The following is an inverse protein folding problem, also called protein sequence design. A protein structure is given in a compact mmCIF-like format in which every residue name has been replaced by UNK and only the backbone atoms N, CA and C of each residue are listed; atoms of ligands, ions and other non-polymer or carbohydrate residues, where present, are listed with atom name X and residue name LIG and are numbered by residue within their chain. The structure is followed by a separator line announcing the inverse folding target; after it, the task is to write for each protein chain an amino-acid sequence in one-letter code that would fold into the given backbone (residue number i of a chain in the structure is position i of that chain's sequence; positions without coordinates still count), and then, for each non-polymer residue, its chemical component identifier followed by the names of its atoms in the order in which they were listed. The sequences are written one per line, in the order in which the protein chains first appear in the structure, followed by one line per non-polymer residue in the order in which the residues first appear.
data_IF_599041329460
#
_entry.id   IF_599041329460
#
_cell.length_a   1.000
_cell.length_b   1.000
_cell.length_c   1.000
_cell.angle_alpha   90.00
_cell.angle_beta   90.00
_cell.angle_gamma   90.00
#
_symmetry.space_group_name_H-M   'P 1'
#
loop_
_entity.id
_entity.type
_entity.pdbx_description
1 polymer ?
#
# COMPACT_ATOMS: atom_id res chain seq x y z
N UNK A 1 13.70 5.85 -27.58
CA UNK A 1 13.35 7.50 -26.88
C UNK A 1 14.19 8.50 -27.76
N UNK A 2 15.76 7.66 -27.91
CA UNK A 2 16.85 8.03 -28.77
C UNK A 2 16.28 8.86 -30.23
N UNK A 3 15.63 8.36 -30.68
CA UNK A 3 15.73 8.84 -31.82
C UNK A 3 14.79 10.27 -32.12
N UNK A 4 13.17 10.19 -31.49
CA UNK A 4 12.44 11.39 -31.39
C UNK A 4 12.15 11.84 -30.29
N UNK A 5 13.20 11.72 -29.01
CA UNK A 5 12.79 11.94 -27.80
C UNK A 5 12.40 13.67 -27.57
N UNK A 6 13.79 14.13 -28.30
CA UNK A 6 13.85 15.87 -28.37
C UNK A 6 12.75 16.63 -28.96
N UNK A 7 11.88 15.70 -29.78
CA UNK A 7 10.45 16.15 -30.41
C UNK A 7 9.51 16.09 -29.74
N UNK A 8 9.22 14.95 -29.18
CA UNK A 8 8.47 14.65 -28.02
C UNK A 8 7.77 15.80 -27.15
N UNK A 9 6.61 15.93 -26.70
CA UNK A 9 6.20 16.78 -24.89
C UNK A 9 6.01 15.69 -24.18
N UNK A 10 5.52 14.62 -24.56
CA UNK A 10 5.35 13.36 -23.51
C UNK A 10 5.22 12.10 -23.97
N UNK A 11 5.39 11.00 -23.19
CA UNK A 11 5.80 9.42 -23.66
C UNK A 11 3.90 9.26 -23.47
N UNK A 12 3.48 8.35 -24.66
CA UNK A 12 2.30 8.40 -24.47
C UNK A 12 2.32 6.25 -24.69
N UNK A 13 1.41 5.54 -23.72
CA UNK A 13 1.26 4.08 -23.60
C UNK A 13 0.17 3.73 -23.11
N UNK A 14 -0.31 2.10 -23.82
CA UNK A 14 -1.77 1.76 -23.49
C UNK A 14 -1.06 0.77 -22.45
N UNK A 15 -1.88 0.49 -20.96
CA UNK A 15 -1.79 -0.42 -20.03
C UNK A 15 -3.12 -1.08 -19.91
N UNK A 16 -2.74 -2.56 -20.07
CA UNK A 16 -4.13 -3.57 -21.05
C UNK A 16 -3.67 -4.76 -19.45
N UNK A 17 -4.52 -4.84 -18.48
CA UNK A 17 -4.50 -6.47 -18.09
C UNK A 17 -4.94 -7.39 -18.87
N UNK A 18 -4.63 -8.58 -18.98
CA UNK A 18 -4.99 -9.96 -19.29
C UNK A 18 -5.51 -10.74 -18.36
N UNK A 19 -6.41 -10.72 -17.80
CA UNK A 19 -7.40 -11.37 -16.76
C UNK A 19 -7.57 -12.81 -17.21
N UNK A 20 -8.35 -12.64 -18.33
CA UNK A 20 -8.16 -14.10 -18.97
C UNK A 20 -8.00 -14.51 -20.31
N UNK A 21 -7.05 -15.17 -20.81
CA UNK A 21 -6.62 -15.37 -22.01
C UNK A 21 -5.92 -16.39 -22.40
N UNK A 22 -5.96 -17.61 -23.48
CA UNK A 22 -5.81 -18.82 -23.96
C UNK A 22 -6.14 -20.06 -22.68
N UNK A 23 -7.33 -19.74 -22.47
CA UNK A 23 -8.19 -20.89 -21.68
C UNK A 23 -7.86 -20.22 -19.85
N UNK A 24 -7.98 -19.17 -19.78
CA UNK A 24 -8.30 -18.34 -18.40
C UNK A 24 -6.49 -18.35 -17.72
N UNK A 25 -5.84 -18.01 -18.72
CA UNK A 25 -4.22 -17.08 -18.17
C UNK A 25 -4.65 -15.99 -17.93
N UNK A 26 -4.44 -15.71 -16.40
CA UNK A 26 -3.74 -14.13 -15.42
C UNK A 26 -2.16 -13.98 -16.63
N UNK A 27 -2.49 -12.38 -17.22
CA UNK A 27 -1.47 -11.84 -17.02
C UNK A 27 -1.62 -10.62 -16.96
N UNK A 28 -1.50 -10.10 -15.89
CA UNK A 28 -1.78 -8.97 -15.07
C UNK A 28 -0.62 -7.97 -15.93
N UNK A 29 -0.92 -6.66 -15.72
CA UNK A 29 0.37 -4.99 -15.30
C UNK A 29 -0.22 -5.15 -14.30
N UNK A 30 -1.71 -4.57 -13.60
CA UNK A 30 -1.44 -4.34 -12.16
C UNK A 30 -1.20 -4.85 -10.89
N UNK A 31 0.17 -3.41 -10.01
CA UNK A 31 0.97 -4.28 -9.46
C UNK A 31 2.68 -3.93 -9.54
N UNK A 32 3.25 -4.73 -9.65
CA UNK A 32 4.90 -4.67 -9.69
C UNK A 32 5.24 -4.81 -11.37
N UNK A 33 4.12 -5.30 -12.00
CA UNK A 33 4.61 -5.01 -13.47
C UNK A 33 4.24 -3.63 -13.95
N UNK A 34 3.30 -2.60 -14.06
CA UNK A 34 3.10 -1.41 -14.57
C UNK A 34 4.20 -0.46 -13.34
N UNK A 35 4.39 -1.10 -12.23
CA UNK A 35 5.61 0.13 -11.63
C UNK A 35 6.95 -0.19 -12.17
N UNK A 36 7.27 -1.58 -12.80
CA UNK A 36 8.97 -1.48 -13.76
C UNK A 36 8.76 -1.27 -14.59
N UNK A 37 7.48 -1.08 -15.43
CA UNK A 37 7.29 -0.38 -16.60
C UNK A 37 6.98 0.97 -16.58
N UNK A 38 6.86 1.57 -16.06
CA UNK A 38 6.88 3.05 -15.70
C UNK A 38 8.34 3.81 -15.38
N UNK A 39 8.66 3.04 -13.96
CA UNK A 39 10.22 3.53 -13.77
C UNK A 39 11.04 3.01 -14.92
N UNK A 40 11.15 2.17 -16.03
CA UNK A 40 11.70 1.94 -16.50
C UNK A 40 12.17 3.02 -17.61
N UNK A 41 10.90 3.83 -17.70
CA UNK A 41 10.54 5.18 -19.06
C UNK A 41 11.09 6.43 -18.20
N UNK A 42 10.56 6.36 -16.66
CA UNK A 42 11.49 7.55 -16.30
C UNK A 42 12.61 7.80 -16.39
N UNK A 43 13.40 6.36 -15.96
CA UNK A 43 14.95 6.00 -15.45
C UNK A 43 15.46 6.55 -16.95
N UNK A 44 15.35 6.46 -18.16
CA UNK A 44 15.45 6.12 -19.25
C UNK A 44 15.60 7.57 -19.86
N UNK A 45 14.23 8.20 -19.62
CA UNK A 45 13.98 9.71 -19.54
C UNK A 45 14.91 10.17 -19.28
N UNK A 46 14.71 10.38 -18.01
CA UNK A 46 15.74 10.95 -16.93
C UNK A 46 17.28 11.09 -17.34
N UNK A 47 18.06 10.04 -18.10
CA UNK A 47 19.40 9.82 -18.38
C UNK A 47 19.88 10.50 -19.95
N UNK A 48 18.64 10.27 -20.73
CA UNK A 48 18.64 11.10 -21.94
C UNK A 48 18.60 12.56 -21.90
N UNK A 49 17.43 13.18 -21.25
CA UNK A 49 17.07 14.02 -21.04
C UNK A 49 17.24 15.38 -20.20
N UNK A 50 17.85 14.52 -18.89
CA UNK A 50 17.98 15.44 -17.32
C UNK A 50 16.78 15.44 -16.77
N UNK A 51 15.26 15.14 -17.39
CA UNK A 51 14.29 14.86 -16.68
C UNK A 51 12.76 14.14 -17.54
N UNK A 52 12.11 13.67 -16.53
CA UNK A 52 10.67 12.52 -16.94
C UNK A 52 9.79 13.60 -17.42
N UNK A 53 10.09 12.92 -18.79
CA UNK A 53 8.97 13.87 -19.32
C UNK A 53 7.43 13.35 -19.46
N UNK A 54 6.21 13.73 -19.15
CA UNK A 54 5.14 13.70 -18.61
C UNK A 54 4.64 12.02 -19.38
N UNK A 55 3.68 11.29 -19.27
CA UNK A 55 2.59 10.28 -19.17
C UNK A 55 1.61 10.74 -20.00
N UNK A 56 1.21 10.13 -21.29
CA UNK A 56 -0.28 9.72 -21.19
C UNK A 56 -0.72 8.48 -21.67
N UNK A 57 -0.91 8.16 -20.38
CA UNK A 57 -2.26 7.02 -20.68
C UNK A 57 -3.25 6.69 -21.53
N UNK A 58 -3.17 7.20 -22.58
CA UNK A 58 -3.82 7.43 -23.78
C UNK A 58 -5.07 6.04 -23.73
N UNK A 59 -4.82 4.77 -23.50
CA UNK A 59 -5.71 4.00 -22.89
C UNK A 59 -5.25 2.81 -21.48
N UNK A 60 -6.20 2.86 -20.64
CA UNK A 60 -6.01 1.58 -19.75
C UNK A 60 -6.93 0.59 -19.06
N UNK A 61 -6.71 -0.33 -18.83
CA UNK A 61 -7.76 -0.96 -18.18
C UNK A 61 -7.79 -2.82 -18.48
N UNK A 62 -8.12 -3.25 -19.05
CA UNK A 62 -8.32 -4.61 -19.39
C UNK A 62 -8.73 -5.24 -20.51
N UNK A 63 -8.37 -6.20 -21.61
CA UNK A 63 -8.43 -7.47 -22.54
C UNK A 63 -8.74 -8.40 -21.75
N UNK A 64 -10.39 -8.79 -22.17
CA UNK A 64 -10.61 -10.01 -21.72
C UNK A 64 -11.05 -11.20 -22.77
N UNK A 65 -9.36 -11.44 -23.34
CA UNK A 65 -9.39 -12.30 -24.26
C UNK A 65 -10.68 -13.76 -24.79
N UNK A 66 -10.62 -14.63 -23.86
CA UNK A 66 -11.55 -15.10 -23.57
C UNK A 66 -12.89 -15.35 -23.70
N UNK A 67 -13.16 -13.86 -23.36
CA UNK A 67 -14.69 -13.34 -23.33
C UNK A 67 -14.82 -12.83 -25.00
N UNK A 68 -14.13 -11.94 -25.76
CA UNK A 68 -14.03 -11.55 -26.33
C UNK A 68 -15.52 -11.25 -27.55
N UNK A 69 -15.11 -12.28 -28.37
CA UNK A 69 -16.59 -13.02 -28.78
C UNK A 69 -17.62 -13.77 -28.46
N UNK A 70 -17.97 -12.87 -26.96
CA UNK A 70 -19.07 -13.28 -26.21
C UNK A 70 -19.96 -12.59 -26.11
N UNK A 71 -21.46 -12.90 -26.20
CA UNK A 71 -22.05 -11.46 -25.44
C UNK A 71 -22.17 -10.52 -24.07
N UNK A 72 -22.45 -9.28 -23.81
CA UNK A 72 -21.97 -8.84 -22.94
C UNK A 72 -22.77 -9.63 -21.40
N UNK A 73 -21.82 -9.63 -20.62
CA UNK A 73 -22.15 -10.18 -19.01
C UNK A 73 -21.28 -9.36 -17.94
N UNK A 74 -22.26 -9.39 -17.06
CA UNK A 74 -21.71 -8.31 -15.78
C UNK A 74 -20.31 -8.71 -15.04
N UNK A 75 -20.10 -10.36 -15.52
CA UNK A 75 -19.02 -10.78 -14.52
C UNK A 75 -17.81 -10.13 -15.89
N UNK A 76 -17.77 -10.09 -17.22
CA UNK A 76 -17.33 -9.89 -18.63
C UNK A 76 -17.04 -7.94 -17.85
N UNK A 77 -17.54 -6.61 -17.34
CA UNK A 77 -17.03 -5.86 -16.72
C UNK A 77 -16.82 -5.90 -15.63
N UNK A 78 -16.57 -6.67 -14.93
CA UNK A 78 -15.88 -6.42 -13.36
C UNK A 78 -14.40 -6.86 -14.11
N UNK A 79 -13.96 -8.10 -14.85
CA UNK A 79 -12.84 -8.23 -14.97
C UNK A 79 -11.93 -6.88 -15.68
N UNK A 80 -12.95 -5.82 -16.03
CA UNK A 80 -12.83 -4.63 -16.50
C UNK A 80 -12.03 -3.61 -15.19
N UNK A 81 -13.02 -3.88 -14.37
CA UNK A 81 -13.17 -2.80 -13.15
C UNK A 81 -12.15 -3.03 -12.34
N UNK A 82 -11.81 -4.10 -12.28
CA UNK A 82 -10.78 -4.50 -10.84
C UNK A 82 -9.42 -3.90 -11.46
N UNK A 83 -9.23 -3.84 -12.83
CA UNK A 83 -8.21 -3.41 -13.23
C UNK A 83 -8.79 -1.97 -13.60
N UNK A 84 -9.51 -1.63 -13.46
CA UNK A 84 -9.01 -0.38 -13.83
C UNK A 84 -8.93 0.26 -12.23
N UNK A 85 -9.17 -0.03 -11.32
CA UNK A 85 -9.22 0.56 -10.45
C UNK A 85 -7.49 0.50 -9.74
N UNK A 86 -7.24 -0.96 -9.89
CA UNK A 86 -5.76 -1.54 -9.29
C UNK A 86 -4.59 -0.40 -9.83
N UNK A 87 -5.09 -0.43 -11.36
CA UNK A 87 -3.63 0.84 -12.54
C UNK A 87 -4.13 2.03 -11.87
N UNK A 88 -5.25 2.74 -11.81
CA UNK A 88 -5.21 3.65 -11.42
C UNK A 88 -4.63 4.78 -9.96
N UNK A 89 -5.02 3.48 -9.24
CA UNK A 89 -3.96 3.90 -7.75
C UNK A 89 -2.35 3.47 -8.19
N UNK A 90 -1.92 2.63 -9.07
CA UNK A 90 -0.49 3.11 -9.40
C UNK A 90 -0.48 4.48 -9.93
N UNK A 91 -1.25 5.03 -10.63
CA UNK A 91 -0.77 6.02 -11.09
C UNK A 91 -1.46 7.44 -10.50
N UNK A 92 -2.38 7.34 -9.34
CA UNK A 92 -2.37 8.49 -8.46
C UNK A 92 -0.60 8.91 -7.46
N UNK A 93 0.04 7.64 -7.64
CA UNK A 93 1.04 7.19 -7.12
C UNK A 93 2.02 8.52 -7.34
N UNK A 94 1.96 8.77 -8.91
CA UNK A 94 2.82 9.52 -9.83
C UNK A 94 2.07 10.90 -10.26
N UNK A 95 1.18 11.90 -9.69
CA UNK A 95 0.59 12.93 -10.65
C UNK A 95 1.26 14.06 -11.16
N UNK A 96 2.55 13.84 -10.31
CA UNK A 96 3.64 15.02 -10.88
C UNK A 96 3.93 14.46 -12.28
N UNK A 97 4.16 12.90 -13.21
CA UNK A 97 4.51 12.58 -14.43
C UNK A 97 3.52 12.13 -15.19
N UNK A 98 2.45 12.19 -14.36
CA UNK A 98 0.78 12.16 -15.32
C UNK A 98 0.27 12.41 -15.68
N UNK A 99 0.51 13.25 -16.78
CA UNK A 99 -0.37 13.96 -17.30
C UNK A 99 -1.69 13.87 -17.49
N UNK A 100 -2.43 12.66 -18.21
CA UNK A 100 -3.43 12.15 -18.20
C UNK A 100 -3.23 10.67 -18.16
N UNK A 101 -4.63 9.93 -18.17
CA UNK A 101 -4.59 8.17 -18.01
C UNK A 101 -6.00 8.41 -18.15
N UNK A 102 -6.45 7.55 -19.49
CA UNK A 102 -7.79 7.69 -19.79
C UNK A 102 -8.18 6.27 -19.61
N UNK A 103 -9.09 5.76 -19.06
CA UNK A 103 -10.06 4.82 -18.61
C UNK A 103 -10.81 4.27 -20.49
N UNK A 104 -10.24 2.96 -20.86
CA UNK A 104 -10.89 2.70 -22.23
C UNK A 104 -12.00 2.02 -21.99
N UNK A 105 -12.82 3.00 -21.62
CA UNK A 105 -14.86 2.99 -21.89
C UNK A 105 -15.02 3.82 -22.54
N UNK A 106 -15.74 3.08 -23.71
CA UNK A 106 -16.25 4.06 -25.22
C UNK A 106 -18.06 4.22 -24.79
N UNK A 107 -18.47 5.26 -25.18
CA UNK A 107 -20.07 5.32 -24.34
C UNK A 107 -20.88 4.37 -25.26
N UNK A 108 -21.14 4.08 -26.49
CA UNK A 108 -21.75 3.02 -27.23
C UNK A 108 -21.28 2.03 -28.18
N UNK A 109 -20.19 3.01 -28.74
CA UNK A 109 -19.18 1.82 -30.14
C UNK A 109 -20.53 1.12 -31.06
N UNK A 110 -21.72 1.77 -31.68
CA UNK A 110 -22.00 0.88 -32.18
C UNK A 110 -21.30 0.72 -33.64
N UNK A 111 -20.45 1.42 -33.72
CA UNK A 111 -19.53 1.52 -35.41
C UNK A 111 -18.85 -0.10 -34.63
N UNK A 112 -18.54 -0.56 -33.76
CA UNK A 112 -18.33 -1.64 -33.55
C UNK A 112 -19.10 -3.18 -33.00
N UNK A 113 -20.14 -2.77 -33.61
CA UNK A 113 -21.04 -4.45 -33.85
C UNK A 113 -20.41 -5.09 -34.52
N UNK A 114 -20.37 -6.08 -34.69
CA UNK A 114 -19.53 -7.48 -35.43
C UNK A 114 -19.98 -8.75 -35.26
N UNK A 115 -20.37 -9.46 -36.18
CA UNK A 115 -20.96 -10.87 -36.14
C UNK A 115 -21.76 -11.31 -35.29
N UNK A 116 -22.58 -10.36 -34.90
CA UNK A 116 -23.92 -10.27 -33.65
C UNK A 116 -23.41 -10.13 -32.55
N UNK A 117 -22.27 -9.62 -31.86
CA UNK A 117 -21.70 -8.99 -30.88
C UNK A 117 -21.36 -8.02 -30.84
N UNK A 118 -22.11 -7.09 -29.67
CA UNK A 118 -21.27 -5.73 -29.66
C UNK A 118 -19.95 -5.08 -28.95
N UNK A 119 -19.69 -4.42 -29.60
CA UNK A 119 -18.50 -4.17 -29.01
C UNK A 119 -17.87 -4.18 -27.39
N UNK A 120 -16.89 -4.75 -26.83
CA UNK A 120 -16.75 -5.14 -25.35
C UNK A 120 -17.00 -3.96 -24.44
N UNK A 121 -15.84 -2.82 -24.69
CA UNK A 121 -15.76 -1.50 -24.06
C UNK A 121 -16.63 -0.58 -24.61
N UNK A 122 -17.74 -0.66 -23.51
CA UNK A 122 -19.26 0.14 -23.48
C UNK A 122 -19.35 0.72 -22.39
N UNK A 123 -19.42 1.76 -21.88
CA UNK A 123 -20.41 2.34 -20.67
C UNK A 123 -21.65 2.18 -20.41
N UNK A 124 -22.60 2.15 -22.38
CA UNK A 124 -23.63 1.84 -22.34
C UNK A 124 -23.95 0.55 -23.23
N UNK A 125 -25.57 -0.19 -23.01
CA UNK A 125 -25.58 -1.38 -23.90
C UNK A 125 -27.18 -1.18 -24.06
N UNK A 126 -27.64 -1.94 -24.92
CA UNK A 126 -29.08 -1.76 -25.42
C UNK A 126 -29.89 -2.78 -23.73
N UNK A 127 -30.71 -2.42 -23.17
CA UNK A 127 -31.26 -2.96 -21.98
C UNK A 127 -31.49 -4.56 -22.05
N UNK A 128 -32.24 -5.03 -23.40
CA UNK A 128 -32.48 -6.43 -23.51
C UNK A 128 -31.27 -7.28 -24.05
N UNK A 129 -29.79 -6.56 -24.00
CA UNK A 129 -28.66 -7.77 -23.60
C UNK A 129 -28.52 -8.76 -22.35
N UNK A 130 -28.04 -9.35 -22.93
CA UNK A 130 -27.42 -10.48 -24.04
C UNK A 130 -28.27 -10.90 -24.65
N UNK A 131 -29.77 -11.35 -24.04
CA UNK A 131 -30.73 -12.03 -24.73
C UNK A 131 -30.97 -11.63 -26.63
N UNK A 132 -31.10 -10.43 -26.41
CA UNK A 132 -31.10 -9.57 -27.74
C UNK A 132 -30.24 -8.12 -27.66
N UNK A 133 -30.12 -7.50 -29.00
CA UNK A 133 -29.68 -6.24 -28.99
C UNK A 133 -30.84 -5.47 -29.34
N UNK A 134 -31.79 -5.01 -28.53
CA UNK A 134 -32.86 -4.68 -28.50
C UNK A 134 -33.25 -3.63 -27.42
N UNK A 135 -34.04 -2.56 -27.15
CA UNK A 135 -34.45 -1.79 -26.18
C UNK A 135 -33.50 -0.60 -26.29
N UNK A 136 -34.16 0.19 -25.24
CA UNK A 136 -33.08 1.16 -25.06
C UNK A 136 -31.67 1.07 -24.35
N UNK A 137 -30.87 2.32 -24.17
CA UNK A 137 -29.84 2.67 -23.84
C UNK A 137 -30.17 2.41 -22.46
N UNK A 138 -29.01 1.48 -21.67
CA UNK A 138 -28.65 1.48 -20.22
C UNK A 138 -27.21 1.32 -19.45
N UNK A 139 -26.97 1.80 -18.80
CA UNK A 139 -25.05 1.31 -18.16
C UNK A 139 -25.26 0.16 -18.34
N UNK A 140 -24.26 -0.30 -18.67
CA UNK A 140 -23.25 -1.40 -17.88
C UNK A 140 -22.58 -1.41 -16.96
N UNK A 141 -21.90 -2.55 -16.30
CA UNK A 141 -21.53 -2.43 -14.49
C UNK A 141 -20.38 -1.70 -14.48
N UNK A 142 -19.94 -1.25 -16.05
CA UNK A 142 -18.70 -0.30 -15.84
C UNK A 142 -18.62 1.52 -15.55
N UNK A 143 -20.31 1.60 -15.17
CA UNK A 143 -20.79 2.74 -15.00
C UNK A 143 -20.42 3.01 -12.68
N UNK A 144 -20.13 1.80 -13.12
CA UNK A 144 -19.94 1.56 -10.82
C UNK A 144 -18.45 2.03 -10.48
N UNK A 145 -17.62 2.14 -11.61
CA UNK A 145 -16.29 3.01 -11.59
C UNK A 145 -16.31 4.64 -10.91
N UNK A 146 -17.28 5.11 -11.72
CA UNK A 146 -17.58 6.33 -12.04
C UNK A 146 -18.48 6.76 -10.85
N UNK A 147 -19.57 5.67 -10.04
CA UNK A 147 -19.87 5.57 -9.23
C UNK A 147 -19.58 5.56 -7.72
N UNK A 148 -18.19 4.44 -7.81
CA UNK A 148 -17.25 4.58 -6.78
C UNK A 148 -16.55 5.67 -6.38
N UNK A 149 -15.68 6.31 -7.90
CA UNK A 149 -15.26 7.79 -7.33
C UNK A 149 -15.67 9.02 -7.38
N UNK A 150 -17.33 9.29 -7.26
CA UNK A 150 -18.00 10.46 -7.65
C UNK A 150 -17.70 11.42 -6.57
N UNK A 151 -17.28 11.71 -5.55
CA UNK A 151 -17.00 12.08 -4.20
C UNK A 151 -15.23 12.50 -3.99
N UNK A 152 -14.63 12.11 -4.64
CA UNK A 152 -13.33 11.68 -4.08
C UNK A 152 -12.82 13.17 -5.15
N UNK A 153 -12.19 13.70 -4.25
CA UNK A 153 -11.56 14.91 -4.36
C UNK A 153 -10.71 15.71 -3.23
N UNK A 154 -9.76 16.48 -3.17
CA UNK A 154 -9.07 17.48 -2.27
C UNK A 154 -7.80 17.32 -2.23
N UNK A 155 -7.16 17.68 -0.95
CA UNK A 155 -5.49 17.67 -1.18
C UNK A 155 -4.90 16.48 -0.39
N UNK A 156 -4.45 15.46 -1.21
CA UNK A 156 -3.47 14.82 -1.13
C UNK A 156 -2.95 14.42 -0.05
N UNK A 157 -3.52 13.31 1.49
CA UNK A 157 -2.47 13.20 2.54
C UNK A 157 -2.06 12.14 2.42
N UNK A 158 -1.09 11.82 3.64
CA UNK A 158 -0.48 10.70 3.84
C UNK A 158 -1.11 9.44 4.17
N UNK A 159 -0.52 8.31 3.50
CA UNK A 159 -1.69 6.93 4.06
C UNK A 159 -0.23 5.71 3.81
N UNK A 160 -0.48 5.05 4.66
CA UNK A 160 0.43 4.24 4.37
C UNK A 160 -0.15 2.31 4.92
N UNK A 161 0.23 1.54 4.23
CA UNK A 161 -0.17 0.01 4.64
C UNK A 161 1.22 -0.52 4.47
N UNK A 162 1.52 -1.71 5.38
CA UNK A 162 2.07 -2.74 5.89
C UNK A 162 2.69 -3.45 4.59
N UNK A 163 0.86 -3.94 3.59
CA UNK A 163 1.00 -4.77 2.83
C UNK A 163 0.84 -4.45 2.18
N UNK A 164 2.23 -4.62 0.85
CA UNK A 164 2.38 -4.14 -0.64
C UNK A 164 0.97 -4.53 -1.83
N UNK A 165 0.07 -5.50 -1.49
CA UNK A 165 -0.91 -5.86 -1.82
C UNK A 165 -2.32 -4.86 -2.06
N UNK A 166 -2.26 -4.50 -0.74
CA UNK A 166 -3.10 -3.12 -0.52
C UNK A 166 -2.95 -2.07 -0.62
N UNK A 167 -2.85 -1.47 -2.06
CA UNK A 167 -3.03 -0.11 -2.65
C UNK A 167 -3.43 0.54 -1.77
N UNK A 168 -3.29 2.17 -0.84
CA UNK A 168 -3.91 3.00 -0.61
C UNK A 168 -3.46 4.29 -0.97
N UNK A 169 -4.61 5.29 -0.84
CA UNK A 169 -4.59 6.66 -1.12
C UNK A 169 -5.50 7.32 -0.27
N UNK A 170 -5.22 8.68 -0.07
CA UNK A 170 -6.02 9.68 1.07
C UNK A 170 -6.30 10.97 0.24
N UNK A 171 -7.68 12.15 0.41
CA UNK A 171 -7.38 12.93 0.18
C UNK A 171 -8.34 13.56 1.18
N UNK A 172 -8.36 15.15 1.32
CA UNK A 172 -9.26 15.58 1.93
C UNK A 172 -9.71 17.15 1.51
N UNK A 173 -11.10 17.45 1.82
CA UNK A 173 -12.01 18.46 1.23
C UNK A 173 -13.06 18.98 1.93
N UNK A 174 -12.41 20.01 2.36
CA UNK A 174 -13.17 20.93 3.81
C UNK A 174 -13.18 19.28 5.23
N UNK A 175 -14.30 19.24 5.57
CA UNK A 175 -14.53 18.40 6.95
C UNK A 175 -14.56 17.15 6.33
N UNK A 176 -14.49 16.50 4.78
CA UNK A 176 -14.51 15.17 4.75
C UNK A 176 -12.99 14.52 4.47
N UNK A 177 -12.64 13.57 4.62
CA UNK A 177 -11.60 12.59 4.17
C UNK A 177 -12.39 11.61 3.62
N UNK A 178 -11.49 11.05 2.49
CA UNK A 178 -11.85 9.60 1.65
C UNK A 178 -10.50 8.87 1.72
N UNK A 179 -10.58 7.85 2.19
CA UNK A 179 -9.30 6.81 2.22
C UNK A 179 -9.79 6.01 1.25
N UNK A 180 -8.98 5.22 0.12
CA UNK A 180 -9.07 4.61 -0.69
C UNK A 180 -8.19 3.56 0.05
N UNK A 181 -9.28 2.21 -0.49
CA UNK A 181 -8.06 1.07 -0.43
C UNK A 181 -8.86 -0.03 -1.74
N UNK A 182 -7.60 -0.56 -2.03
CA UNK A 182 -7.21 -1.55 -3.11
C UNK A 182 -6.62 -2.45 -3.06
N UNK A 183 -7.22 -3.90 -3.50
CA UNK A 183 -6.73 -4.97 -2.77
C UNK A 183 -5.91 -6.07 -4.42
N UNK A 184 -5.06 -6.41 -4.36
CA UNK A 184 -4.62 -7.13 -5.33
C UNK A 184 -4.35 -8.20 -5.67
N UNK A 185 -4.51 -8.58 -4.25
CA UNK A 185 -4.99 -10.01 -3.74
C UNK A 185 -6.11 -10.77 -4.31
N UNK A 186 -6.17 -11.74 -4.81
CA UNK A 186 -7.11 -13.14 -5.12
C UNK A 186 -8.04 -13.43 -4.02
N UNK A 187 -7.86 -13.13 -2.74
CA UNK A 187 -7.92 -13.25 -1.86
C UNK A 187 -8.73 -12.12 -0.96
N UNK A 188 -9.69 -12.06 0.22
CA UNK A 188 -10.10 -11.39 0.66
C UNK A 188 -9.26 -10.94 1.91
N UNK A 189 -9.06 -9.92 2.42
CA UNK A 189 -8.23 -9.19 3.44
C UNK A 189 -8.77 -8.59 4.13
N UNK A 190 -8.44 -9.02 5.81
CA UNK A 190 -8.87 -7.48 7.01
C UNK A 190 -8.01 -6.50 7.24
N UNK A 191 -8.22 -5.64 6.91
CA UNK A 191 -7.75 -4.60 6.61
C UNK A 191 -8.22 -3.81 8.11
N UNK A 192 -7.29 -3.51 8.90
CA UNK A 192 -7.19 -2.44 10.38
C UNK A 192 -6.80 -1.11 9.86
N UNK A 193 -7.70 -0.39 10.63
CA UNK A 193 -7.73 0.47 10.35
C UNK A 193 -7.36 2.03 11.49
N UNK A 194 -6.58 2.81 11.08
CA UNK A 194 -5.99 3.66 12.39
C UNK A 194 -6.00 4.93 11.52
N UNK A 195 -6.67 5.85 11.99
CA UNK A 195 -6.82 7.02 11.62
C UNK A 195 -6.10 8.20 12.61
N UNK A 196 -4.89 8.30 12.84
CA UNK A 196 -4.21 9.42 13.67
C UNK A 196 -4.41 10.24 13.22
N UNK A 197 -3.60 11.47 14.17
CA UNK A 197 -3.79 13.06 13.95
C UNK A 197 -4.69 13.65 13.55
N UNK A 198 -6.50 13.12 14.36
CA UNK A 198 -7.67 13.48 14.36
C UNK A 198 -7.47 15.17 14.84
N UNK A 199 -6.51 15.60 15.79
CA UNK A 199 -6.97 16.84 16.63
C UNK A 199 -7.92 16.75 17.85
N UNK A 200 -8.15 15.97 17.85
CA UNK A 200 -9.53 15.91 18.64
C UNK A 200 -11.18 16.23 18.13
N UNK A 201 -11.15 15.66 16.83
CA UNK A 201 -12.06 16.18 15.80
C UNK A 201 -13.15 14.89 15.92
N UNK A 202 -14.22 14.87 16.57
CA UNK A 202 -15.32 13.82 16.43
C UNK A 202 -15.38 13.62 14.69
N UNK A 203 -15.83 12.12 14.72
CA UNK A 203 -16.16 11.78 13.10
C UNK A 203 -17.49 11.43 13.68
N UNK A 204 -17.96 12.54 12.51
CA UNK A 204 -19.66 12.72 12.44
C UNK A 204 -20.60 11.62 11.87
N UNK A 205 -19.92 11.35 10.93
CA UNK A 205 -20.18 9.50 9.81
C UNK A 205 -19.40 9.32 9.03
N UNK A 206 -19.59 7.92 8.85
CA UNK A 206 -18.33 7.29 8.27
C UNK A 206 -19.52 6.26 6.88
N UNK A 207 -19.02 6.51 6.17
CA UNK A 207 -19.95 6.03 4.63
C UNK A 207 -18.72 5.05 3.89
N UNK A 208 -19.30 3.86 3.55
CA UNK A 208 -18.13 3.08 2.95
C UNK A 208 -19.18 2.97 2.01
N UNK A 209 -17.78 2.80 0.57
CA UNK A 209 -18.77 2.83 -0.69
C UNK A 209 -17.50 1.42 -1.39
N UNK A 210 -18.32 0.19 -1.29
CA UNK A 210 -17.08 -1.00 -1.97
C UNK A 210 -17.74 -1.35 -3.37
N UNK A 211 -16.57 -1.74 -4.31
CA UNK A 211 -16.95 -2.21 -5.61
C UNK A 211 -16.40 -3.35 -5.15
N UNK A 212 -16.93 -4.64 -5.46
CA UNK A 212 -16.64 -5.75 -5.29
C UNK A 212 -17.18 -7.01 -6.34
N UNK A 213 -17.05 -8.44 -6.36
CA UNK A 213 -17.65 -9.30 -6.92
C UNK A 213 -18.28 -10.32 -5.97
N UNK A 214 -19.75 -10.46 -6.09
CA UNK A 214 -20.44 -11.21 -5.10
C UNK A 214 -20.01 -12.72 -5.98
N UNK A 215 -20.36 -14.13 -5.01
CA UNK A 215 -20.36 -15.10 -5.14
C UNK A 215 -21.41 -15.70 -6.27
N UNK A 216 -22.41 -14.62 -6.42
CA UNK A 216 -23.16 -15.36 -8.20
C UNK A 216 -22.32 -14.44 -9.09
N UNK A 217 -20.85 -14.05 -9.48
CA UNK A 217 -20.47 -13.57 -10.53
C UNK A 217 -20.75 -12.19 -10.83
N UNK A 218 -21.60 -11.35 -10.02
CA UNK A 218 -22.23 -10.27 -10.30
C UNK A 218 -21.18 -8.87 -9.71
N UNK A 219 -20.61 -8.21 -10.13
CA UNK A 219 -20.03 -6.91 -9.67
C UNK A 219 -21.35 -6.09 -8.91
N UNK A 220 -20.83 -5.69 -7.63
CA UNK A 220 -21.91 -4.84 -6.55
C UNK A 220 -21.11 -3.53 -6.32
N UNK A 221 -21.79 -2.90 -6.14
CA UNK A 221 -21.48 -1.17 -5.74
C UNK A 221 -22.40 -1.11 -4.36
N UNK A 222 -21.57 -1.78 -3.29
CA UNK A 222 -22.60 -1.09 -1.88
C UNK A 222 -22.07 0.22 -1.31
N UNK A 223 -22.84 1.22 -0.93
CA UNK A 223 -22.88 2.30 -0.15
C UNK A 223 -23.43 2.08 0.92
N UNK A 224 -23.21 2.37 2.04
CA UNK A 224 -23.56 2.17 3.19
C UNK A 224 -23.15 2.96 4.54
N UNK A 225 -23.79 3.41 5.33
CA UNK A 225 -23.61 4.31 6.37
C UNK A 225 -22.59 3.45 7.55
N UNK A 226 -21.45 3.18 7.73
CA UNK A 226 -21.25 2.01 8.92
C UNK A 226 -21.04 2.96 10.01
N UNK A 227 -20.48 1.99 11.13
CA UNK A 227 -20.09 2.88 12.50
C UNK A 227 -18.96 4.00 12.60
N UNK A 228 -19.03 4.72 13.24
CA UNK A 228 -17.72 6.05 13.36
C UNK A 228 -16.74 5.15 14.18
N UNK A 229 -16.98 4.05 14.51
CA UNK A 229 -15.62 3.44 15.35
C UNK A 229 -15.29 2.00 14.80
N UNK A 230 -15.37 1.82 13.28
CA UNK A 230 -15.16 0.77 12.90
C UNK A 230 -13.68 1.07 12.94
N UNK A 231 -12.71 -0.01 13.18
CA UNK A 231 -11.54 -0.27 13.48
C UNK A 231 -10.88 -1.23 12.25
N UNK A 232 -11.70 -2.34 11.65
CA UNK A 232 -11.63 -3.09 10.68
C UNK A 232 -12.80 -3.16 9.75
N UNK A 233 -12.43 -3.61 8.74
CA UNK A 233 -12.96 -3.46 7.33
C UNK A 233 -12.45 -5.17 6.61
N UNK A 234 -13.47 -5.76 6.24
CA UNK A 234 -13.20 -6.80 5.02
C UNK A 234 -12.79 -6.11 3.75
N UNK A 235 -11.98 -6.19 3.32
CA UNK A 235 -11.89 -5.82 1.61
C UNK A 235 -11.41 -6.87 0.85
N UNK A 236 -12.60 -7.09 -0.17
CA UNK A 236 -13.00 -8.72 -0.64
C UNK A 236 -11.58 -8.73 -1.99
N UNK A 237 -11.63 -10.04 -2.38
CA UNK A 237 -10.34 -10.07 -3.41
C UNK A 237 -10.91 -9.25 -4.54
N UNK A 238 -9.72 -8.80 -5.13
CA UNK A 238 -9.27 -7.89 -6.22
C UNK A 238 -10.84 -6.45 -6.04
N UNK A 239 -11.16 -5.72 -4.81
CA UNK A 239 -12.21 -5.41 -4.78
C UNK A 239 -11.49 -3.69 -4.58
N UNK A 240 -12.54 -2.66 -4.70
CA UNK A 240 -11.71 -1.40 -4.16
C UNK A 240 -12.57 -0.98 -3.43
N UNK A 241 -12.79 -0.40 -1.64
CA UNK A 241 -13.43 0.64 -0.83
C UNK A 241 -13.04 2.02 -0.81
N UNK A 242 -13.84 2.76 -1.05
CA UNK A 242 -13.62 4.03 -0.59
C UNK A 242 -14.69 4.33 1.12
N UNK A 243 -13.68 5.14 2.14
CA UNK A 243 -14.17 5.49 3.10
C UNK A 243 -14.45 6.95 3.18
N UNK A 244 -15.43 7.20 3.11
CA UNK A 244 -15.85 8.52 3.55
C UNK A 244 -16.08 9.12 4.70
N UNK A 245 -15.02 9.53 5.58
CA UNK A 245 -15.21 9.93 6.97
C UNK A 245 -15.89 12.16 6.84
N UNK A 246 -17.14 12.47 7.36
CA UNK A 246 -17.39 13.54 7.86
C UNK A 246 -17.13 13.90 9.62
N UNK A 247 -16.46 14.55 9.52
CA UNK A 247 -15.89 15.57 10.45
C UNK A 247 -16.86 16.17 11.10
N UNK A 248 -16.61 17.11 12.43
CA UNK A 248 -18.10 18.01 13.00
C UNK A 248 -17.17 19.22 12.81
N UNK A 249 -16.10 19.54 12.17
CA UNK A 249 -15.78 20.66 11.84
C UNK A 249 -14.39 20.31 10.32
N UNK A 250 -13.92 21.33 9.74
CA UNK A 250 -13.10 21.40 8.73
C UNK A 250 -11.37 20.63 9.26
N UNK A 251 -10.98 19.82 8.44
CA UNK A 251 -9.73 19.07 8.72
C UNK A 251 -8.49 20.45 8.50
N UNK A 252 -7.51 20.58 9.48
CA UNK A 252 -6.83 21.17 9.27
C UNK A 252 -5.49 20.50 9.16
N UNK A 253 -4.29 21.22 7.70
CA UNK A 253 -3.58 20.64 7.23
C UNK A 253 -2.67 21.39 7.42
N UNK A 254 -1.43 21.09 9.15
CA UNK A 254 -0.27 21.86 9.15
C UNK A 254 0.75 21.33 8.59
N UNK A 255 0.76 19.69 8.35
CA UNK A 255 2.39 19.05 8.21
C UNK A 255 2.12 18.84 6.67
N UNK A 256 3.24 18.26 6.50
CA UNK A 256 3.70 18.07 4.81
C UNK A 256 4.82 16.84 4.63
N UNK A 257 4.03 15.95 4.06
CA UNK A 257 5.32 14.87 3.53
C UNK A 257 5.56 15.15 2.17
N UNK A 258 7.12 15.79 1.52
CA UNK A 258 7.05 15.61 0.26
C UNK A 258 8.02 14.97 0.12
N UNK A 259 7.11 13.84 -1.16
CA UNK A 259 8.06 13.03 -2.07
C UNK A 259 8.97 13.48 -2.83
N UNK A 260 10.04 12.84 -3.00
CA UNK A 260 10.78 13.10 -4.28
C UNK A 260 11.58 11.48 -4.49
N UNK A 261 11.52 11.14 -6.43
CA UNK A 261 11.86 10.22 -6.55
C UNK A 261 13.60 10.81 -7.42
N UNK A 262 14.24 9.50 -6.86
CA UNK A 262 15.57 10.15 -7.73
C UNK A 262 16.10 8.68 -8.54
N UNK A 263 17.09 9.00 -9.46
CA UNK A 263 17.31 7.97 -10.16
C UNK A 263 18.63 7.79 -10.74
N UNK A 264 19.19 6.42 -10.62
CA UNK A 264 20.37 6.52 -10.74
C UNK A 264 21.19 6.26 -11.85
N UNK A 265 22.20 6.59 -11.73
CA UNK A 265 23.42 6.69 -12.74
C UNK A 265 23.39 6.01 -14.23
N UNK A 266 22.82 4.91 -13.55
CA UNK A 266 22.87 3.83 -14.81
C UNK A 266 21.47 3.06 -14.41
N UNK A 267 21.51 2.19 -15.50
CA UNK A 267 20.36 1.14 -15.74
C UNK A 267 20.63 -0.03 -16.50
N UNK A 268 19.54 -1.34 -16.62
CA UNK A 268 19.46 -2.33 -17.76
C UNK A 268 21.10 -3.26 -17.76
N UNK A 269 21.22 -3.27 -16.15
CA UNK A 269 22.83 -4.19 -16.10
C UNK A 269 22.52 -5.82 -16.10
N UNK A 270 22.98 -6.49 -16.46
CA UNK A 270 22.91 -8.17 -16.58
C UNK A 270 22.97 -8.75 -15.71
N UNK A 271 22.60 -10.07 -14.82
CA UNK A 271 22.90 -10.46 -13.67
C UNK A 271 23.58 -11.37 -13.66
N UNK A 272 24.68 -11.02 -12.82
CA UNK A 272 26.13 -12.70 -13.03
C UNK A 272 25.64 -13.27 -11.38
N UNK A 273 25.91 -14.51 -11.51
CA UNK A 273 25.93 -15.08 -10.18
C UNK A 273 27.42 -14.42 -9.37
N UNK A 274 27.02 -13.58 -8.02
CA UNK A 274 27.88 -13.55 -7.09
C UNK A 274 29.14 -12.42 -7.67
N UNK A 275 28.21 -11.64 -8.67
CA UNK A 275 28.89 -10.45 -9.11
C UNK A 275 27.82 -9.45 -8.63
N UNK A 276 28.93 -8.21 -7.83
CA UNK A 276 28.12 -7.56 -7.48
C UNK A 276 27.97 -6.70 -8.49
N UNK A 277 26.36 -6.00 -8.42
CA UNK A 277 26.03 -4.68 -9.52
C UNK A 277 26.08 -3.16 -8.71
N UNK A 278 26.90 -2.03 -9.32
CA UNK A 278 26.82 -0.43 -8.14
C UNK A 278 25.96 0.07 -8.47
N UNK A 279 25.45 0.68 -8.09
CA UNK A 279 24.14 1.98 -8.35
C UNK A 279 24.71 3.13 -7.84
N UNK A 280 24.63 4.47 -8.47
CA UNK A 280 25.03 5.54 -7.78
C UNK A 280 23.58 6.22 -7.83
N UNK A 281 23.33 6.38 -6.75
CA UNK A 281 21.78 7.38 -6.46
C UNK A 281 22.32 8.93 -6.24
N UNK A 282 22.37 10.16 -6.33
CA UNK A 282 23.10 11.47 -6.36
C UNK A 282 22.17 12.45 -6.13
N UNK A 283 22.47 13.65 -5.30
CA UNK A 283 22.07 14.73 -5.08
C UNK A 283 20.37 14.49 -4.39
N UNK A 284 20.48 13.57 -3.46
CA UNK A 284 19.10 13.52 -2.59
C UNK A 284 19.56 14.56 -1.40
N UNK A 285 18.33 14.79 -1.88
CA UNK A 285 17.77 15.87 -1.09
C UNK A 285 16.54 14.88 0.85
N UNK A 286 17.62 15.86 1.60
CA UNK A 286 17.16 14.84 3.04
C UNK A 286 16.67 16.05 3.87
N UNK A 287 15.55 15.60 4.38
CA UNK A 287 15.27 16.65 5.77
C UNK A 287 15.54 15.81 7.30
N UNK A 288 15.23 16.27 8.47
CA UNK A 288 15.79 15.68 9.45
C UNK A 288 14.89 14.09 10.34
N UNK A 289 13.75 14.41 8.93
CA UNK A 289 12.59 13.26 9.18
C UNK A 289 12.09 12.70 8.04
N UNK A 290 12.08 11.63 7.78
CA UNK A 290 11.42 10.84 6.93
C UNK A 290 11.80 9.63 6.50
N UNK A 291 11.23 9.06 5.46
CA UNK A 291 11.44 7.62 4.90
C UNK A 291 12.05 7.47 3.73
N UNK A 292 12.25 6.13 3.26
CA UNK A 292 13.07 5.92 1.96
C UNK A 292 12.32 4.60 1.81
N UNK A 293 12.28 4.22 0.01
CA UNK A 293 12.19 3.29 -0.23
C UNK A 293 12.89 3.13 -1.68
N UNK A 294 14.24 1.79 -1.40
CA UNK A 294 14.93 1.46 -2.49
C UNK A 294 13.64 0.80 -3.81
N UNK A 295 13.44 1.49 -4.69
CA UNK A 295 12.95 0.44 -5.89
C UNK A 295 14.38 -0.09 -7.17
N UNK A 296 14.07 -1.67 -6.97
CA UNK A 296 14.70 -2.22 -7.60
C UNK A 296 13.46 -3.13 -8.79
N UNK A 297 13.51 -3.04 -9.91
CA UNK A 297 13.28 -3.42 -11.01
C UNK A 297 14.14 -4.03 -11.60
N UNK A 298 13.98 -5.64 -11.56
CA UNK A 298 13.98 -6.82 -12.21
C UNK A 298 13.24 -7.28 -13.38
N UNK A 299 13.94 -7.73 -14.34
CA UNK A 299 13.45 -8.65 -15.41
C UNK A 299 13.98 -9.91 -15.66
N UNK A 300 13.57 -11.23 -15.00
CA UNK A 300 13.72 -12.31 -15.05
C UNK A 300 13.01 -13.67 -15.27
N UNK A 301 14.10 -14.69 -15.64
CA UNK A 301 12.92 -15.95 -15.97
C UNK A 301 13.15 -16.41 -15.01
N UNK A 302 11.02 -17.54 -14.61
CA UNK A 302 10.98 -18.22 -13.37
C UNK A 302 11.89 -18.96 -12.84
N UNK A 303 12.07 -19.76 -11.99
CA UNK A 303 12.86 -20.60 -11.12
C UNK A 303 14.50 -19.61 -10.75
N UNK A 304 14.28 -18.29 -10.78
CA UNK A 304 15.63 -17.77 -10.89
C UNK A 304 14.95 -16.74 -9.47
N UNK A 305 16.58 -15.99 -8.45
CA UNK A 305 15.89 -15.51 -7.59
C UNK A 305 15.70 -14.02 -7.60
N UNK A 306 14.55 -14.29 -6.92
CA UNK A 306 14.20 -12.51 -6.62
C UNK A 306 14.29 -11.76 -5.43
N UNK A 307 15.18 -12.67 -4.59
CA UNK A 307 15.64 -11.84 -3.07
C UNK A 307 17.44 -12.45 -3.80
N UNK A 308 17.62 -10.50 -3.95
CA UNK A 308 19.46 -10.52 -4.02
C UNK A 308 19.64 -9.70 -2.62
N UNK A 309 21.08 -9.89 -2.19
CA UNK A 309 21.67 -9.20 -1.18
C UNK A 309 22.06 -8.08 -1.60
N UNK A 310 21.43 -6.80 -0.70
CA UNK A 310 21.61 -5.44 -1.20
C UNK A 310 21.74 -4.75 0.09
N UNK A 311 23.06 -4.03 -0.36
CA UNK A 311 23.35 -2.82 0.49
C UNK A 311 23.51 -1.26 0.34
N UNK A 312 23.19 -0.33 1.01
CA UNK A 312 22.91 1.08 0.98
C UNK A 312 24.08 1.42 1.29
N UNK A 313 24.84 2.36 0.84
CA UNK A 313 26.49 2.80 1.72
C UNK A 313 26.81 2.04 2.79
N UNK A 314 27.20 0.65 2.23
CA UNK A 314 27.55 -0.23 2.93
C UNK A 314 27.20 -1.36 3.45
N UNK A 315 26.13 -0.65 4.19
CA UNK A 315 25.04 -1.62 5.21
C UNK A 315 23.92 -2.39 4.43
N UNK A 316 24.04 -3.34 5.20
CA UNK A 316 22.97 -4.37 4.66
C UNK A 316 21.83 -4.17 5.09
N UNK A 317 20.81 -4.55 3.69
CA UNK A 317 19.28 -4.16 3.88
C UNK A 317 18.33 -5.36 3.80
N UNK A 318 17.60 -5.60 4.39
CA UNK A 318 16.32 -6.58 4.53
C UNK A 318 15.62 -6.39 3.30
N UNK A 319 15.68 -7.59 2.29
CA UNK A 319 14.70 -7.08 1.26
C UNK A 319 13.10 -7.95 1.55
N UNK A 320 12.27 -7.52 1.46
CA UNK A 320 10.71 -8.10 1.65
C UNK A 320 10.56 -9.50 0.57
N UNK A 321 10.00 -10.28 1.10
CA UNK A 321 9.69 -11.73 0.64
C UNK A 321 8.42 -11.10 -0.45
N UNK A 322 7.35 -10.16 0.02
CA UNK A 322 6.33 -9.72 -0.90
C UNK A 322 6.48 -8.54 -1.59
N UNK A 323 5.96 -8.29 -2.69
CA UNK A 323 5.86 -7.18 -3.50
C UNK A 323 4.83 -6.83 -4.22
N UNK A 324 4.19 -5.94 -4.83
CA UNK A 324 2.97 -5.41 -5.18
C UNK A 324 2.56 -6.33 -6.16
N UNK A 325 1.17 -7.20 -5.97
CA UNK A 325 0.69 -8.08 -6.70
C UNK A 325 1.46 -9.47 -7.16
N UNK A 326 0.73 -9.82 -8.38
CA UNK A 326 0.87 -11.57 -8.26
C UNK A 326 2.87 -11.75 -8.38
N UNK A 327 2.68 -12.86 -8.61
CA UNK A 327 3.95 -13.66 -9.45
C UNK A 327 4.49 -13.80 -10.75
N UNK A 328 3.53 -13.41 -11.44
CA UNK A 328 3.47 -13.60 -12.56
C UNK A 328 3.65 -14.72 -12.91
N UNK A 329 3.31 -15.88 -12.11
CA UNK A 329 3.65 -16.92 -12.32
C UNK A 329 2.87 -17.62 -13.97
N UNK A 330 2.11 -17.00 -14.45
CA UNK A 330 1.85 -17.43 -16.08
C UNK A 330 2.12 -16.37 -17.01
N UNK A 331 3.00 -15.69 -16.78
CA UNK A 331 3.71 -14.67 -17.83
C UNK A 331 5.01 -15.83 -18.01
N UNK A 332 5.93 -15.03 -19.01
CA UNK A 332 6.79 -16.19 -19.77
C UNK A 332 8.07 -15.73 -18.25
N UNK A 333 8.16 -15.00 -17.80
CA UNK A 333 9.00 -14.13 -16.76
C UNK A 333 8.51 -12.74 -15.74
N UNK A 334 8.84 -13.14 -14.70
CA UNK A 334 8.83 -11.55 -13.66
C UNK A 334 9.40 -10.39 -14.71
N UNK A 335 8.61 -9.94 -14.75
CA UNK A 335 9.18 -8.57 -14.46
C UNK A 335 8.81 -7.16 -14.02
N UNK A 336 8.81 -7.05 -12.81
CA UNK A 336 8.28 -5.99 -11.93
C UNK A 336 9.71 -5.24 -10.40
N UNK A 337 8.76 -4.52 -9.80
CA UNK A 337 9.97 -3.55 -8.85
C UNK A 337 9.44 -4.10 -7.62
N UNK A 338 10.59 -4.62 -6.80
CA UNK A 338 11.04 -4.83 -5.43
C UNK A 338 11.04 -3.52 -4.83
N UNK A 339 10.20 -2.98 -3.81
CA UNK A 339 10.03 -2.09 -3.08
C UNK A 339 10.42 -2.23 -1.58
N UNK A 340 11.59 -1.70 -1.07
CA UNK A 340 12.34 -2.18 -0.37
C UNK A 340 13.03 -1.39 1.03
N UNK A 341 11.89 -0.71 1.86
CA UNK A 341 11.90 -0.15 2.40
C UNK A 341 13.81 0.04 3.10
N UNK A 342 14.09 1.53 3.16
CA UNK A 342 15.83 1.50 3.75
C UNK A 342 15.39 2.96 5.04
N UNK A 343 16.40 2.42 5.97
CA UNK A 343 16.18 3.22 7.27
C UNK A 343 16.65 4.26 6.97
N UNK A 344 16.05 5.81 6.85
CA UNK A 344 16.17 7.06 6.59
C UNK A 344 17.38 7.51 7.06
N UNK A 345 17.67 6.98 8.34
CA UNK A 345 19.59 7.45 8.69
C UNK A 345 20.60 6.94 7.68
N UNK A 346 20.31 6.39 6.94
CA UNK A 346 21.60 5.43 6.08
C UNK A 346 21.45 6.28 4.48
N UNK A 347 20.68 6.93 4.33
CA UNK A 347 20.79 7.52 3.01
C UNK A 347 21.51 9.01 3.28
N UNK A 348 22.15 9.01 2.53
CA UNK A 348 23.27 10.75 2.09
C UNK A 348 22.68 11.31 1.05
N UNK A 349 23.43 12.31 0.36
CA UNK A 349 23.30 12.77 -0.48
C UNK A 349 24.01 12.37 -1.72
N UNK A 350 24.68 11.79 -1.84
CA UNK A 350 25.04 11.11 -2.69
C UNK A 350 25.03 9.35 -2.41
N UNK A 351 24.20 8.26 -2.60
CA UNK A 351 24.42 6.61 -2.04
C UNK A 351 24.49 5.74 -3.04
N UNK A 352 25.87 4.85 -2.95
CA UNK A 352 26.08 3.64 -3.19
C UNK A 352 25.08 2.40 -2.82
N UNK A 353 24.39 1.83 -4.13
CA UNK A 353 23.81 0.68 -3.65
C UNK A 353 24.39 -0.28 -4.19
N UNK A 354 24.45 -1.44 -3.50
CA UNK A 354 25.21 -2.66 -4.31
C UNK A 354 24.45 -3.47 -4.40
N UNK A 355 23.81 -4.37 -5.12
CA UNK A 355 22.79 -5.55 -5.25
C UNK A 355 23.78 -6.55 -6.03
N UNK A 356 23.24 -7.58 -5.53
CA UNK A 356 24.39 -9.08 -5.28
C UNK A 356 23.28 -10.39 -5.61
N UNK A 357 23.51 -11.01 -6.69
CA UNK A 357 22.18 -12.39 -6.79
C UNK A 357 23.26 -13.77 -6.89
N UNK A 358 22.90 -15.00 -6.00
CA UNK A 358 23.58 -15.90 -6.14
C UNK A 358 23.21 -16.70 -7.51
N UNK A 359 22.55 -16.29 -8.30
CA UNK A 359 22.51 -16.78 -9.52
C UNK A 359 22.19 -15.83 -11.01
N UNK A 360 22.76 -16.65 -11.90
CA UNK A 360 22.75 -15.87 -13.23
C UNK A 360 21.69 -15.29 -14.05
N UNK A 361 21.56 -14.94 -14.51
CA UNK A 361 20.28 -14.13 -15.96
C UNK A 361 18.97 -13.44 -15.68
N UNK A 362 18.57 -12.50 -16.54
CA UNK A 362 17.93 -11.42 -16.68
C UNK A 362 18.72 -10.19 -16.36
N UNK A 363 18.04 -9.26 -15.80
CA UNK A 363 18.57 -7.61 -15.56
C UNK A 363 17.80 -7.35 -14.43
N UNK A 364 18.68 -6.36 -14.17
CA UNK A 364 18.26 -4.85 -12.85
C UNK A 364 17.66 -3.93 -13.79
N UNK A 365 16.68 -3.87 -14.81
CA UNK A 365 16.32 -2.90 -15.50
C UNK A 365 16.07 -1.48 -14.90
N UNK A 366 15.76 -1.05 -13.82
CA UNK A 366 16.07 -0.06 -13.14
C UNK A 366 16.32 -0.29 -11.58
N UNK A 367 17.18 0.93 -10.84
CA UNK A 367 17.16 1.05 -9.40
C UNK A 367 16.78 2.23 -8.82
N UNK A 368 15.77 2.39 -8.77
CA UNK A 368 15.25 4.17 -7.87
C UNK A 368 15.43 4.30 -6.41
N UNK A 369 15.01 5.69 -6.21
CA UNK A 369 14.53 5.78 -4.32
C UNK A 369 13.64 7.07 -4.18
N UNK A 370 12.91 6.48 -3.64
CA UNK A 370 11.71 6.89 -3.27
C UNK A 370 11.88 7.49 -1.46
N UNK A 371 12.48 9.24 -2.17
CA UNK A 371 12.09 9.60 -0.86
C UNK A 371 11.19 10.38 0.42
N UNK A 372 10.77 10.36 1.27
CA UNK A 372 9.47 11.15 1.62
C UNK A 372 10.38 11.72 2.87
N UNK A 373 10.50 13.56 2.90
CA UNK A 373 10.58 14.06 3.51
C UNK A 373 10.09 14.46 4.39
N UNK A 374 9.48 14.31 5.71
CA UNK A 374 8.70 15.13 6.82
C UNK A 374 8.98 16.49 6.64
N UNK A 375 7.81 18.05 7.60
CA UNK A 375 8.56 18.57 7.74
C UNK A 375 8.09 18.76 9.22
N UNK A 376 8.23 17.35 9.79
CA UNK A 376 7.84 17.06 11.76
C UNK A 376 8.28 15.85 11.72
N UNK A 377 8.21 15.36 13.19
CA UNK A 377 8.42 13.80 13.51
C UNK A 377 7.21 13.29 13.37
N UNK A 378 6.69 12.92 12.15
CA UNK A 378 5.04 12.47 11.91
C UNK A 378 5.21 10.86 12.75
N UNK A 379 5.96 10.19 12.73
CA UNK A 379 6.17 8.85 12.96
C UNK A 379 6.36 8.51 14.73
N UNK A 380 6.94 9.60 15.03
CA UNK A 380 7.37 9.52 16.77
C UNK A 380 5.86 10.31 17.42
N UNK A 381 4.80 10.94 17.17
CA UNK A 381 3.68 11.20 17.37
C UNK A 381 2.92 9.91 18.44
N UNK A 382 4.01 9.53 19.16
CA UNK A 382 2.65 9.19 20.59
C UNK A 382 1.82 10.24 20.91
N UNK A 383 0.56 9.87 20.13
CA UNK A 383 -0.55 10.98 21.18
C UNK A 383 -0.30 11.33 22.27
N UNK A 384 0.24 13.22 22.96
CA UNK A 384 0.10 13.11 23.50
C UNK A 384 -0.86 13.18 24.83
N UNK A 385 -0.76 12.33 25.49
CA UNK A 385 -1.90 12.49 26.46
C UNK A 385 -1.13 12.86 28.26
N UNK A 386 -1.22 13.87 27.56
CA UNK A 386 -0.79 15.04 28.57
C UNK A 386 0.45 14.67 29.57
N UNK A 387 1.52 15.35 29.06
CA UNK A 387 2.69 15.30 29.68
C UNK A 387 2.79 14.50 31.48
N UNK A 388 2.67 13.28 31.25
CA UNK A 388 3.30 12.47 32.12
C UNK A 388 5.30 12.80 31.37
N UNK A 389 5.49 13.84 31.56
CA UNK A 389 7.22 14.34 31.63
C UNK A 389 7.86 12.31 32.10
N UNK A 390 8.82 11.87 31.17
CA UNK A 390 8.85 10.28 31.48
C UNK A 390 9.34 10.47 33.37
N UNK A 391 8.45 10.10 33.99
CA UNK A 391 8.32 9.33 35.11
C UNK A 391 9.92 8.58 35.10
N UNK A 392 10.79 8.38 35.94
CA UNK A 392 11.73 7.76 36.06
C UNK A 392 11.73 6.25 36.18
N UNK A 393 11.94 5.74 34.97
CA UNK A 393 11.09 4.32 34.61
C UNK A 393 11.43 3.22 35.97
N UNK A 394 10.22 2.68 35.98
CA UNK A 394 10.34 2.12 37.90
C UNK A 394 10.74 0.61 36.96
N UNK A 395 11.87 0.16 37.73
CA UNK A 395 12.18 -0.85 37.66
C UNK A 395 11.66 -2.08 38.87
N UNK A 396 11.48 -3.07 38.41
CA UNK A 396 11.72 -4.62 39.74
C UNK A 396 12.74 -5.38 39.67
N UNK A 397 13.04 -5.75 40.66
CA UNK A 397 14.41 -6.56 40.69
C UNK A 397 14.64 -7.21 42.25
N UNK A 398 15.21 -8.35 42.07
CA UNK A 398 15.77 -9.08 40.38
C UNK A 398 14.34 -9.76 39.98
N UNK A 399 14.34 -9.73 38.73
CA UNK A 399 13.05 -10.24 37.66
C UNK A 399 14.56 -11.06 37.04
N UNK A 400 14.29 -12.78 36.67
CA UNK A 400 13.42 -13.66 37.68
C UNK A 400 13.97 -13.24 39.24
N UNK A 401 13.07 -13.56 40.30
CA UNK A 401 13.12 -13.79 41.68
C UNK A 401 12.93 -14.85 42.15
N UNK A 402 13.53 -14.78 43.35
CA UNK A 402 13.47 -16.20 43.93
C UNK A 402 12.43 -15.96 45.17
N UNK A 403 11.77 -15.08 45.28
CA UNK A 403 10.54 -14.45 46.29
C UNK A 403 10.86 -13.24 46.56
N UNK A 404 11.72 -12.08 46.46
CA UNK A 404 11.74 -11.04 46.94
C UNK A 404 11.54 -10.15 45.75
N UNK A 405 11.37 -8.73 45.69
CA UNK A 405 11.06 -8.02 44.62
C UNK A 405 11.52 -6.22 45.52
N UNK A 406 12.76 -5.72 44.85
CA UNK A 406 12.81 -4.56 45.11
C UNK A 406 12.12 -3.54 43.72
N UNK A 407 11.67 -2.21 44.72
CA UNK A 407 11.09 -1.41 43.28
C UNK A 407 12.45 -0.28 43.19
N UNK A 408 13.25 0.13 42.15
CA UNK A 408 13.99 1.00 41.55
C UNK A 408 13.38 2.44 41.11
N UNK A 409 13.29 3.56 41.15
CA UNK A 409 12.17 4.73 41.22
C UNK A 409 11.23 4.88 41.65
N UNK A 410 10.76 6.54 41.98
CA UNK A 410 9.77 6.83 42.61
C UNK A 410 8.41 6.24 42.15
N UNK A 411 7.70 4.91 42.97
CA UNK A 411 6.43 4.78 42.43
C UNK A 411 5.81 5.59 43.62
N UNK A 412 4.48 6.44 43.03
CA UNK A 412 3.48 6.44 44.00
C UNK A 412 2.35 5.85 43.69
N UNK A 413 2.05 4.22 45.10
CA UNK A 413 1.11 4.03 44.93
C UNK A 413 0.49 3.61 46.86
N UNK A 414 -0.49 3.43 46.30
CA UNK A 414 -1.07 2.82 48.17
C UNK A 414 -1.18 1.37 48.28
N UNK A 415 -1.50 0.86 47.36
CA UNK A 415 -1.51 -1.01 47.08
C UNK A 415 -0.96 -1.29 46.25
N UNK A 416 -0.81 -2.67 45.24
CA UNK A 416 0.02 -3.22 44.69
C UNK A 416 -0.41 -4.36 44.91
N UNK A 417 -1.33 -5.14 43.49
CA UNK A 417 -1.71 -6.40 43.72
C UNK A 417 -1.16 -7.53 42.98
N UNK A 418 -1.01 -8.84 43.10
CA UNK A 418 -0.42 -9.85 42.18
C UNK A 418 -1.43 -10.66 41.84
N UNK A 419 -1.13 -11.03 40.84
CA UNK A 419 -2.37 -11.54 39.93
C UNK A 419 -1.04 -13.17 39.05
N UNK A 420 -2.02 -14.26 39.09
CA UNK A 420 -1.17 -15.39 38.50
C UNK A 420 -2.00 -15.43 36.79
N UNK A 421 -1.42 -16.01 35.93
CA UNK A 421 -1.63 -15.99 34.95
C UNK A 421 -3.21 -16.26 34.39
N UNK A 422 -3.51 -16.78 35.25
CA UNK A 422 -5.24 -17.08 35.08
C UNK A 422 -6.38 -15.40 35.48
N UNK A 423 -5.82 -14.79 35.88
CA UNK A 423 -6.29 -13.39 36.13
C UNK A 423 -6.36 -13.25 37.67
N UNK A 424 -6.33 -14.65 38.24
CA UNK A 424 -6.77 -14.33 40.10
C UNK A 424 -5.93 -13.99 40.79
N UNK A 425 -6.41 -12.66 41.47
CA UNK A 425 -5.57 -12.17 42.44
C UNK A 425 -4.75 -12.75 43.50
N UNK A 426 -3.86 -13.47 43.81
CA UNK A 426 -3.28 -14.43 44.54
C UNK A 426 -2.24 -13.63 46.01
N UNK A 427 -2.47 -12.43 45.73
CA UNK A 427 -1.87 -11.88 46.89
C UNK A 427 -1.80 -10.10 46.96
N UNK A 428 -1.72 -9.25 47.93
CA UNK A 428 -1.73 -7.86 47.64
C UNK A 428 -0.74 -7.43 49.43
N UNK A 429 -0.32 -6.01 48.69
CA UNK A 429 1.23 -5.59 49.72
C UNK A 429 0.03 -3.91 49.51
N UNK A 430 0.43 -3.08 50.67
CA UNK A 430 0.33 -1.93 50.82
C UNK A 430 1.58 -1.46 50.19
N UNK A 431 1.90 0.10 50.53
CA UNK A 431 3.08 0.50 49.45
C UNK A 431 4.16 0.61 50.18
N UNK A 432 5.56 -0.10 49.46
CA UNK A 432 6.33 -1.16 50.36
C UNK A 432 7.80 -0.69 49.23
N UNK A 433 8.90 -0.38 49.23
CA UNK A 433 10.00 -0.35 48.77
C UNK A 433 10.47 -1.97 48.00
N UNK A 434 9.93 -2.81 48.82
CA UNK A 434 10.34 -4.37 48.63
C UNK A 434 8.81 -5.11 48.90
N UNK A 435 8.66 -6.51 47.97
CA UNK A 435 7.61 -6.87 48.34
C UNK A 435 7.70 -8.48 48.34
N UNK A 436 7.54 -9.70 49.44
CA UNK A 436 7.74 -10.48 49.30
C UNK A 436 6.44 -11.83 48.73
N UNK A 437 6.83 -12.69 47.62
CA UNK A 437 6.23 -13.29 47.29
C UNK A 437 6.82 -14.81 47.57
N UNK A 438 7.59 -15.04 48.17
CA UNK A 438 8.50 -16.33 48.32
C UNK A 438 7.40 -17.42 48.60
N UNK A 439 6.73 -16.93 49.34
CA UNK A 439 5.59 -18.09 49.22
C UNK A 439 4.72 -18.83 48.50
N UNK A 440 4.85 -17.80 47.07
CA UNK A 440 3.72 -17.79 46.01
C UNK A 440 4.68 -19.37 45.12
N UNK A 441 3.98 -20.81 44.34
CA UNK A 441 4.98 -20.87 43.65
C UNK A 441 4.93 -20.33 42.25
N UNK A 442 6.49 -21.26 41.57
CA UNK A 442 6.96 -21.09 40.78
C UNK A 442 6.35 -20.67 39.37
N UNK A 443 6.35 -19.53 38.66
CA UNK A 443 6.06 -19.39 37.80
C UNK A 443 5.54 -17.59 37.44
N UNK A 444 4.59 -16.90 36.44
CA UNK A 444 4.35 -16.04 36.48
C UNK A 444 3.52 -15.19 36.59
N UNK A 445 3.90 -14.16 37.24
CA UNK A 445 3.39 -13.36 37.87
C UNK A 445 2.86 -11.73 37.50
N UNK A 446 1.50 -11.06 37.66
CA UNK A 446 1.51 -10.15 36.88
C UNK A 446 1.17 -8.67 38.40
N UNK A 447 2.17 -7.94 38.41
CA UNK A 447 1.86 -6.77 39.16
C UNK A 447 1.22 -5.87 39.07
N UNK A 448 -0.29 -4.84 39.31
CA UNK A 448 -0.89 -4.09 39.62
C UNK A 448 -0.93 -3.10 40.57
N UNK A 449 -0.12 -2.00 40.60
CA UNK A 449 -0.62 -0.82 41.24
C UNK A 449 -1.75 -0.22 41.28
N UNK A 450 -2.78 0.33 42.38
CA UNK A 450 -3.60 1.17 42.77
C UNK A 450 -3.59 2.70 41.31
N UNK A 451 -2.33 3.09 41.47
CA UNK A 451 -1.99 3.95 40.17
C UNK A 451 -2.27 3.67 38.74
N UNK A 452 -2.34 2.46 38.41
CA UNK A 452 -2.09 1.87 37.30
C UNK A 452 -0.67 0.97 36.32
N UNK A 453 0.09 0.92 37.02
CA UNK A 453 1.75 0.51 36.48
C UNK A 453 1.13 -0.87 37.13
N UNK A 454 1.76 -1.66 35.57
CA UNK A 454 1.93 -3.32 35.67
C UNK A 454 3.33 -3.30 35.41
N UNK A 455 3.07 -4.75 36.28
CA UNK A 455 4.54 -5.32 35.77
C UNK A 455 4.59 -6.46 35.78
N UNK A 456 5.72 -7.74 35.00
CA UNK A 456 5.57 -8.97 35.01
C UNK A 456 6.63 -9.43 35.41
N UNK A 457 6.17 -10.24 36.60
CA UNK A 457 7.49 -10.63 37.41
C UNK A 457 7.60 -12.66 37.04
N UNK A 458 8.83 -13.23 36.95
CA UNK A 458 9.32 -14.47 36.78
C UNK A 458 9.69 -14.92 38.26
N UNK A 459 8.59 -15.81 39.12
CA UNK A 459 9.27 -16.15 40.30
C UNK A 459 9.98 -17.75 39.75
N UNK A 460 11.15 -17.83 40.54
CA UNK A 460 11.91 -19.16 40.23
C UNK A 460 11.83 -20.00 41.87
#
# INVERSE_FOLDING_TARGET
MDVAGNNMDFWSIHLYDFPSIGGGQKKLRSGSNVEATLDMMEQYSYMSFGEVKPFVISEYGAQMHDYSNQQWSPYRDWLHLKAQNAQLMSFLDRPNNIASAINFVIVKAEWGYNNGIPYNHRLMRKENEPTSYTGQWVYTDMVKFYQLWSDVNGTRIDTFSDNLDIQVDGYVDGNKAYVILNNLNFTDEEIDLDVIEIDGLSIASLIKKHLYLDGSNLPQLLEEPIAVNTSTVTLNAESTMILEYTFSNAILIDETTTETKYYATTYLQPIIANQTTNFQVNDVLKSTFGEAVLRVGLGRLHGTSLQPTIKVNGTLIDVPENWRGDNQTQRERFFGVLEIPVPFSLIQADNTVSVEFGDTGGHISTLTLQVFNFSSDLRNLTLDVQDNKLAPSIKLYPNPTKGVINFKGAVNYNNIHVYNIAGLRVKSFKKNTEIDISELTNGIYFLKTDTGHHFKVLKK
#
